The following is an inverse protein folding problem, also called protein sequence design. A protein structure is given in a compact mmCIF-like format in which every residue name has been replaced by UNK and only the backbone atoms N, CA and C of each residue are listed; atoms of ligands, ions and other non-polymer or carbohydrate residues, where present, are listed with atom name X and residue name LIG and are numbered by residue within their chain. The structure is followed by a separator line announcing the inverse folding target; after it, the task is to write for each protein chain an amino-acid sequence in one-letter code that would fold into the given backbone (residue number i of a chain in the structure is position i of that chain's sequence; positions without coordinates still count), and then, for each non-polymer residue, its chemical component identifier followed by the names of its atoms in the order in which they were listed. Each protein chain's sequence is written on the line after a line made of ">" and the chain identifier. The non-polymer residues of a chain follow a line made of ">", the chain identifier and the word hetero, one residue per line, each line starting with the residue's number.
data_IF_640469843187
#
_entry.id   IF_640469843187
#
_cell.length_a   1.000
_cell.length_b   1.000
_cell.length_c   1.000
_cell.angle_alpha   90.00
_cell.angle_beta   90.00
_cell.angle_gamma   90.00
#
_symmetry.space_group_name_H-M   'P 1'
#
loop_
_entity.id
_entity.type
_entity.pdbx_description
1 polymer ?
#
# COMPACT_ATOMS: atom_id res chain seq x y z
N UNK A 1 -18.44 5.95 6.41
CA UNK A 1 -17.90 4.79 6.08
C UNK A 1 -18.90 3.69 6.02
N UNK A 2 -18.84 3.16 4.62
CA UNK A 2 -19.77 2.22 4.29
C UNK A 2 -19.07 0.95 3.96
N UNK A 3 -19.52 -0.30 4.00
CA UNK A 3 -19.12 -1.64 3.14
C UNK A 3 -19.85 -1.82 2.07
N UNK A 4 -19.84 -2.05 1.15
CA UNK A 4 -20.46 -2.67 -0.22
C UNK A 4 -19.37 -3.21 -1.07
N UNK A 5 -20.43 -3.53 -2.17
CA UNK A 5 -19.16 -4.32 -2.85
C UNK A 5 -19.10 -4.00 -4.32
N UNK A 6 -17.30 -3.80 -4.51
CA UNK A 6 -17.34 -3.25 -5.69
C UNK A 6 -16.57 -3.96 -6.89
N UNK A 7 -16.94 -3.94 -8.07
CA UNK A 7 -16.60 -4.29 -9.02
C UNK A 7 -14.80 -4.40 -9.68
N UNK A 8 -13.66 -5.12 -9.48
CA UNK A 8 -12.61 -4.87 -10.26
C UNK A 8 -12.70 -5.82 -11.74
N UNK A 9 -12.06 -4.78 -12.70
CA UNK A 9 -11.41 -5.25 -14.28
C UNK A 9 -10.47 -6.42 -13.60
N UNK A 10 -10.40 -7.20 -14.88
CA UNK A 10 -8.88 -7.83 -15.00
C UNK A 10 -8.17 -7.44 -14.85
N UNK A 11 -6.97 -7.54 -14.28
CA UNK A 11 -5.76 -7.25 -13.99
C UNK A 11 -5.49 -6.76 -15.31
N UNK A 12 -5.12 -5.67 -15.79
CA UNK A 12 -4.14 -5.22 -16.67
C UNK A 12 -2.88 -5.58 -16.65
N UNK A 13 -2.13 -5.33 -17.94
CA UNK A 13 -0.35 -5.83 -18.46
C UNK A 13 0.22 -6.02 -16.98
N UNK A 14 0.20 -4.47 -16.38
CA UNK A 14 1.17 -4.57 -15.26
C UNK A 14 0.67 -4.30 -13.93
N UNK A 15 -0.75 -4.81 -13.92
CA UNK A 15 -0.95 -4.68 -12.72
C UNK A 15 -1.05 -6.56 -12.27
N UNK A 16 -1.73 -5.78 -10.55
CA UNK A 16 -1.34 -7.53 -9.67
C UNK A 16 -3.23 -7.67 -9.11
N UNK A 17 -4.13 -9.02 -9.09
CA UNK A 17 -4.95 -8.57 -8.24
C UNK A 17 -4.35 -9.53 -7.16
N UNK A 18 -4.60 -9.12 -5.30
CA UNK A 18 -4.17 -9.77 -4.61
C UNK A 18 -5.11 -9.96 -3.92
N UNK A 19 -5.53 -11.15 -3.06
CA UNK A 19 -6.55 -11.63 -2.30
C UNK A 19 -5.90 -11.60 -0.98
N UNK A 20 -6.58 -10.78 -0.02
CA UNK A 20 -5.79 -9.79 1.08
C UNK A 20 -6.40 -10.67 2.04
N UNK A 21 -5.64 -11.54 3.35
CA UNK A 21 -5.47 -11.84 4.24
C UNK A 21 -5.80 -10.77 6.01
N UNK A 22 -5.26 -10.05 5.79
CA UNK A 22 -4.93 -8.61 6.74
C UNK A 22 -4.84 -7.71 5.65
N UNK A 23 -5.26 -6.07 6.52
CA UNK A 23 -5.13 -4.69 6.06
C UNK A 23 -4.38 -3.33 7.52
N UNK A 24 -3.55 -3.04 7.28
CA UNK A 24 -3.08 -1.89 8.51
C UNK A 24 -4.02 -0.86 7.94
N UNK A 25 -4.74 -0.55 9.36
CA UNK A 25 -5.20 0.87 9.52
C UNK A 25 -4.27 2.01 10.16
N UNK A 26 -3.98 3.04 9.03
CA UNK A 26 -2.96 4.11 9.16
C UNK A 26 -4.02 5.00 9.39
N UNK A 27 -3.62 5.90 10.46
CA UNK A 27 -4.19 7.03 10.46
C UNK A 27 -4.40 7.98 9.56
N UNK A 28 -3.82 8.43 8.37
CA UNK A 28 -3.97 9.13 7.02
C UNK A 28 -5.43 8.66 6.73
N UNK A 29 -5.86 7.73 6.77
CA UNK A 29 -7.03 7.18 6.15
C UNK A 29 -8.16 7.57 6.77
N UNK A 30 -7.93 7.92 8.57
CA UNK A 30 -8.90 8.67 9.29
C UNK A 30 -8.98 9.69 9.03
N UNK A 31 -7.86 10.91 8.49
CA UNK A 31 -7.74 12.17 8.23
C UNK A 31 -8.06 11.79 7.25
N UNK A 32 -8.76 11.26 5.86
CA UNK A 32 -9.42 11.12 5.13
C UNK A 32 -10.98 11.24 5.31
N UNK A 33 -11.55 10.37 5.85
CA UNK A 33 -12.65 10.18 6.55
C UNK A 33 -13.02 11.48 7.41
N UNK A 34 -12.09 12.33 7.58
CA UNK A 34 -12.67 13.27 8.78
C UNK A 34 -13.01 14.64 7.90
N UNK A 35 -12.20 14.59 6.21
CA UNK A 35 -12.18 15.79 5.48
C UNK A 35 -13.32 15.77 4.71
N UNK A 36 -13.65 17.48 5.02
CA UNK A 36 -14.39 18.33 4.14
C UNK A 36 -14.30 17.67 2.40
N UNK A 37 -15.13 17.49 1.65
CA UNK A 37 -15.00 17.02 -0.16
C UNK A 37 -14.19 19.10 -0.31
N UNK A 38 -12.89 18.67 -1.08
CA UNK A 38 -12.30 19.32 -1.63
C UNK A 38 -12.56 19.83 -2.98
N UNK A 39 -12.57 21.26 -3.86
CA UNK A 39 -12.35 20.71 -5.51
C UNK A 39 -11.40 19.67 -5.43
N UNK A 40 -11.06 18.51 -7.00
CA UNK A 40 -10.37 17.93 -6.83
C UNK A 40 -10.21 16.92 -6.48
N UNK A 41 -11.01 16.53 -5.05
CA UNK A 41 -11.11 15.11 -4.25
C UNK A 41 -12.23 14.56 -4.96
N UNK A 42 -11.63 13.03 -5.15
CA UNK A 42 -12.42 12.00 -5.96
C UNK A 42 -13.30 11.32 -4.92
N UNK A 43 -14.53 11.37 -4.95
CA UNK A 43 -15.70 10.51 -3.78
C UNK A 43 -16.59 9.52 -4.64
N UNK A 44 -17.00 8.62 -4.29
CA UNK A 44 -16.45 7.71 -3.23
C UNK A 44 -15.04 7.45 -3.59
N UNK A 45 -14.19 7.39 -1.79
CA UNK A 45 -13.46 6.71 -2.31
C UNK A 45 -13.07 5.30 -1.46
N UNK A 46 -12.28 4.69 -2.42
CA UNK A 46 -11.76 3.42 -1.51
C UNK A 46 -10.85 3.59 -0.37
N UNK A 47 -10.45 3.07 0.81
CA UNK A 47 -10.22 3.08 1.42
C UNK A 47 -8.83 1.88 1.74
N UNK A 48 -7.51 2.65 2.04
CA UNK A 48 -6.56 1.53 2.60
C UNK A 48 -5.34 1.25 1.94
N UNK A 49 -4.24 1.02 2.01
CA UNK A 49 -2.85 1.33 1.16
C UNK A 49 -1.66 0.29 1.99
N UNK A 50 -1.86 -0.28 2.80
CA UNK A 50 -1.02 -1.55 3.40
C UNK A 50 -1.88 -2.80 3.55
N UNK A 51 -1.41 -3.89 3.04
CA UNK A 51 -1.80 -5.10 3.56
C UNK A 51 -0.85 -5.96 2.99
N UNK A 52 -1.54 -7.28 3.48
CA UNK A 52 -0.93 -8.73 3.03
C UNK A 52 -1.92 -9.51 2.24
N UNK A 53 -1.88 -10.32 1.46
CA UNK A 53 -2.06 -11.47 1.21
C UNK A 53 -1.24 -12.22 -0.11
N UNK A 54 -1.93 -13.04 -1.26
CA UNK A 54 -1.91 -13.97 -1.76
C UNK A 54 -2.01 -13.35 -3.83
N UNK A 55 -1.38 -13.92 -4.23
CA UNK A 55 -1.59 -12.80 -6.01
C UNK A 55 -2.42 -13.89 -6.24
N UNK A 56 -3.73 -13.42 -6.87
CA UNK A 56 -5.19 -13.79 -6.94
C UNK A 56 -4.52 -14.03 -8.48
N UNK A 57 -3.98 -13.41 -9.05
CA UNK A 57 -4.02 -13.08 -10.78
C UNK A 57 -3.30 -12.04 -11.24
N UNK A 58 -2.64 -11.93 -12.06
CA UNK A 58 -1.43 -10.99 -12.34
C UNK A 58 -1.76 -10.85 -14.41
N UNK A 59 -1.29 -9.57 -14.40
CA UNK A 59 -0.87 -9.23 -16.00
C UNK A 59 0.52 -9.53 -16.74
N UNK A 60 0.14 -9.93 -18.07
CA UNK A 60 1.45 -10.85 -18.79
C UNK A 60 2.62 -9.76 -18.49
N UNK A 61 2.86 -8.46 -18.26
CA UNK A 61 4.30 -7.61 -17.90
C UNK A 61 4.37 -8.20 -16.65
N UNK A 62 3.77 -8.41 -15.42
CA UNK A 62 4.97 -8.67 -14.26
C UNK A 62 5.53 -10.21 -13.86
N UNK A 63 6.77 -9.73 -13.92
CA UNK A 63 7.81 -10.72 -13.62
C UNK A 63 8.10 -11.30 -12.39
N UNK A 64 7.91 -10.44 -11.41
CA UNK A 64 8.60 -10.67 -10.04
C UNK A 64 7.96 -11.57 -8.85
N UNK A 65 6.74 -11.84 -9.53
CA UNK A 65 5.56 -12.66 -8.48
C UNK A 65 4.49 -13.37 -9.56
N UNK A 66 4.37 -14.69 -9.02
CA UNK A 66 3.52 -15.11 -9.79
C UNK A 66 1.62 -15.38 -9.13
N UNK A 67 1.07 -15.94 -9.56
CA UNK A 67 -0.05 -16.78 -9.26
C UNK A 67 0.19 -17.85 -7.53
N UNK A 68 -0.19 -17.45 -6.17
CA UNK A 68 -0.10 -17.84 -5.48
C UNK A 68 0.73 -17.60 -4.45
N UNK A 69 1.87 -16.48 -4.75
CA UNK A 69 2.83 -16.27 -4.04
C UNK A 69 2.11 -15.16 -2.96
N UNK A 70 3.23 -15.30 -1.45
CA UNK A 70 2.67 -14.04 -0.53
C UNK A 70 3.25 -12.94 -0.93
N UNK A 71 2.75 -11.81 -0.70
CA UNK A 71 3.01 -10.42 -1.05
C UNK A 71 2.37 -9.51 0.09
N UNK A 72 2.88 -8.32 -0.12
CA UNK A 72 2.57 -7.43 0.55
C UNK A 72 2.17 -6.12 -0.41
N UNK A 73 1.55 -5.43 0.04
CA UNK A 73 1.22 -4.20 -0.83
C UNK A 73 1.92 -3.21 0.03
N UNK A 74 1.68 -1.91 -0.73
CA UNK A 74 2.39 -0.67 -0.22
C UNK A 74 1.74 0.64 -0.92
N UNK A 75 2.35 1.98 -0.28
CA UNK A 75 1.71 3.19 -0.96
C UNK A 75 2.78 3.24 -1.68
N UNK A 76 4.02 2.76 -1.48
CA UNK A 76 5.76 3.75 -2.36
C UNK A 76 5.52 2.67 -3.33
N UNK A 77 6.23 3.19 -4.07
CA UNK A 77 6.23 2.03 -5.27
C UNK A 77 8.47 1.94 -5.08
N UNK A 78 8.16 0.31 -5.41
CA UNK A 78 9.02 -0.69 -5.38
C UNK A 78 10.15 0.15 -6.33
N UNK A 79 11.23 0.66 -5.94
CA UNK A 79 12.17 0.90 -6.77
C UNK A 79 13.19 -0.43 -6.93
N UNK A 80 13.43 -0.44 -7.92
CA UNK A 80 14.04 -2.14 -8.78
C UNK A 80 15.10 -1.79 -9.12
N UNK A 81 15.85 -0.04 -8.45
CA UNK A 81 17.52 0.03 -8.67
C UNK A 81 18.19 0.38 -6.91
N UNK A 82 19.32 -0.51 -6.58
CA UNK A 82 19.74 0.08 -5.96
C UNK A 82 20.30 1.51 -5.70
N UNK A 83 19.98 2.38 -6.49
CA UNK A 83 20.37 3.59 -6.31
C UNK A 83 19.57 4.72 -5.64
N UNK A 84 19.67 5.31 -4.89
CA UNK A 84 18.60 6.00 -3.80
C UNK A 84 18.22 6.76 -4.82
N UNK A 85 16.81 6.72 -5.54
CA UNK A 85 16.16 7.58 -6.36
C UNK A 85 16.07 9.09 -5.75
N UNK A 86 16.18 10.24 -5.79
CA UNK A 86 15.59 11.55 -5.37
C UNK A 86 13.90 11.27 -5.53
N UNK A 87 13.61 11.98 -4.14
CA UNK A 87 12.19 11.82 -3.93
C UNK A 87 11.74 12.94 -4.91
N UNK A 88 10.96 11.46 -6.02
CA UNK A 88 10.51 12.37 -6.99
C UNK A 88 8.32 12.40 -6.32
N UNK A 89 8.70 13.96 -6.06
CA UNK A 89 7.03 14.39 -5.79
C UNK A 89 6.27 13.84 -6.95
N UNK A 90 5.78 12.42 -6.92
CA UNK A 90 5.12 12.08 -7.89
C UNK A 90 3.77 12.71 -6.68
N UNK A 91 3.09 13.62 -7.60
CA UNK A 91 1.63 14.30 -7.14
C UNK A 91 1.09 12.94 -7.39
N UNK A 92 -0.32 13.32 -6.38
CA UNK A 92 -1.30 11.98 -6.21
C UNK A 92 -1.76 11.67 -7.95
N UNK A 93 -1.88 12.84 -8.64
CA UNK A 93 -2.00 12.85 -10.13
C UNK A 93 -1.36 12.22 -10.54
N UNK A 94 -0.18 11.94 -10.78
CA UNK A 94 0.62 10.78 -11.16
C UNK A 94 0.70 9.34 -11.13
N UNK A 95 -0.03 9.22 -10.16
CA UNK A 95 -0.10 7.27 -9.81
C UNK A 95 -1.25 7.03 -10.56
N UNK A 96 -0.96 5.33 -11.33
CA UNK A 96 -1.96 4.82 -11.70
C UNK A 96 -3.40 4.64 -10.95
N UNK A 97 -4.66 5.57 -11.48
CA UNK A 97 -5.61 5.65 -10.50
C UNK A 97 -6.29 4.31 -11.36
N UNK A 98 -6.41 3.25 -10.45
CA UNK A 98 -6.66 1.90 -10.61
C UNK A 98 -8.42 2.14 -10.60
N UNK A 99 -9.49 1.52 -11.85
CA UNK A 99 -10.54 1.57 -11.79
C UNK A 99 -11.37 0.40 -11.19
N UNK A 100 -12.77 0.93 -10.04
CA UNK A 100 -13.26 -0.21 -10.08
C UNK A 100 -14.44 0.71 -10.33
N UNK A 101 -15.78 -0.56 -10.05
CA UNK A 101 -16.84 0.10 -10.43
C UNK A 101 -18.23 -0.16 -9.63
N UNK A 102 -18.48 0.43 -8.74
CA UNK A 102 -19.76 0.89 -7.45
C UNK A 102 -21.46 0.89 -7.42
N UNK A 103 -21.98 0.36 -8.15
CA UNK A 103 -23.06 0.87 -8.73
C UNK A 103 -23.53 1.78 -9.73
N UNK A 104 -22.59 1.00 -10.34
CA UNK A 104 -22.80 1.58 -12.50
C UNK A 104 -21.77 2.61 -12.25
N UNK A 105 -21.19 2.93 -11.62
CA UNK A 105 -20.34 3.97 -11.32
C UNK A 105 -19.01 3.59 -10.80
N UNK A 106 -17.88 4.39 -12.03
CA UNK A 106 -16.99 4.19 -11.52
C UNK A 106 -16.11 5.28 -10.61
N UNK A 107 -15.47 4.02 -9.45
CA UNK A 107 -14.14 4.35 -8.60
C UNK A 107 -13.02 4.24 -8.92
N UNK A 108 -12.19 5.60 -8.54
CA UNK A 108 -10.66 5.26 -8.44
C UNK A 108 -10.41 5.18 -6.94
N UNK A 109 -8.93 4.50 -7.36
CA UNK A 109 -8.54 4.56 -5.76
C UNK A 109 -6.84 3.98 -6.29
N UNK A 110 -6.12 4.32 -4.97
CA UNK A 110 -4.11 4.00 -5.24
C UNK A 110 -4.21 2.32 -4.73
N UNK A 111 -5.14 2.04 -3.82
CA UNK A 111 -4.37 0.49 -3.29
C UNK A 111 -5.78 -0.25 -3.05
N UNK A 112 -6.62 0.48 -1.91
CA UNK A 112 -7.98 -0.27 -1.89
C UNK A 112 -7.53 -1.34 -1.37
N UNK A 113 -6.85 -1.53 -0.02
CA UNK A 113 -6.37 -2.18 0.82
C UNK A 113 -7.42 -2.97 2.04
N UNK A 114 -8.63 -2.06 2.08
CA UNK A 114 -9.78 -2.20 3.12
C UNK A 114 -10.78 -3.42 2.34
N UNK A 115 -10.77 -4.22 1.70
CA UNK A 115 -11.32 -5.02 1.25
C UNK A 115 -10.46 -6.65 1.22
N UNK A 116 -11.77 -7.22 0.30
CA UNK A 116 -11.37 -8.84 0.40
C UNK A 116 -10.42 -9.08 -0.74
N UNK A 117 -10.07 -8.42 -1.89
CA UNK A 117 -9.27 -8.30 -3.02
C UNK A 117 -8.68 -6.82 -3.27
N UNK A 118 -7.52 -6.55 -3.65
CA UNK A 118 -7.12 -5.19 -3.77
C UNK A 118 -6.36 -5.95 -5.47
N UNK A 119 -7.02 -4.28 -6.44
CA UNK A 119 -5.77 -4.47 -7.72
C UNK A 119 -4.79 -3.54 -7.17
N UNK A 120 -3.72 -3.22 -7.98
CA UNK A 120 -2.48 -3.02 -7.25
C UNK A 120 -1.49 -2.83 -8.80
N UNK A 121 -1.23 -1.93 -9.01
CA UNK A 121 0.25 -2.08 -9.84
C UNK A 121 1.43 -2.92 -9.27
N UNK A 122 2.10 -3.74 -10.22
CA UNK A 122 2.94 -4.49 -9.67
C UNK A 122 4.41 -3.70 -9.08
N UNK A 123 4.25 -2.44 -9.15
CA UNK A 123 5.20 -1.47 -8.58
C UNK A 123 5.12 -1.20 -6.96
N UNK A 124 3.71 -1.27 -6.67
CA UNK A 124 3.40 -1.29 -4.43
C UNK A 124 3.33 -2.53 -4.38
N UNK A 125 3.74 -3.93 -5.07
CA UNK A 125 3.46 -4.96 -4.69
C UNK A 125 4.63 -5.60 -4.41
N UNK A 126 4.99 -6.39 -3.49
CA UNK A 126 6.48 -6.87 -3.27
C UNK A 126 6.15 -7.99 -2.74
N UNK A 127 7.18 -9.61 -3.10
CA UNK A 127 7.14 -10.69 -2.52
C UNK A 127 7.57 -11.03 -1.00
N UNK A 128 6.73 -11.86 -0.19
CA UNK A 128 6.97 -11.84 1.24
C UNK A 128 7.41 -13.52 1.14
N UNK A 129 8.17 -13.94 2.49
CA UNK A 129 8.54 -15.13 2.27
C UNK A 129 6.97 -15.96 2.81
N UNK A 130 6.92 -17.15 3.02
CA UNK A 130 5.60 -17.61 3.41
C UNK A 130 5.48 -18.03 5.17
N UNK A 131 6.54 -17.96 5.54
CA UNK A 131 7.36 -18.45 7.29
C UNK A 131 6.58 -17.35 8.06
N UNK A 132 6.22 -15.89 7.27
CA UNK A 132 5.93 -14.64 7.95
C UNK A 132 4.22 -14.53 8.46
N UNK A 133 4.15 -14.41 9.58
CA UNK A 133 2.32 -14.53 9.66
C UNK A 133 1.93 -13.36 8.73
N UNK A 134 0.65 -13.44 8.73
CA UNK A 134 -0.07 -12.13 7.72
C UNK A 134 -0.75 -11.27 8.33
N UNK A 135 -0.88 -11.35 9.66
CA UNK A 135 -1.49 -10.01 10.81
C UNK A 135 -0.09 -9.64 10.91
N UNK A 136 1.43 -9.81 11.02
CA UNK A 136 2.25 -9.13 11.28
C UNK A 136 2.62 -8.12 9.90
N UNK A 137 2.73 -9.27 8.82
CA UNK A 137 3.34 -8.35 7.52
C UNK A 137 1.86 -7.19 7.07
N UNK A 138 1.15 -7.71 7.55
CA UNK A 138 -0.18 -5.79 7.24
C UNK A 138 0.45 -4.85 7.31
N UNK A 139 1.36 -4.37 8.56
CA UNK A 139 1.68 -3.37 8.29
C UNK A 139 3.03 -2.68 8.33
N UNK A 140 3.55 -3.90 7.24
CA UNK A 140 5.21 -3.42 7.01
C UNK A 140 5.06 -2.17 5.42
N UNK A 141 4.53 -2.52 4.82
CA UNK A 141 3.63 -1.64 3.67
C UNK A 141 3.80 0.24 4.35
N UNK A 142 3.49 0.16 5.31
CA UNK A 142 3.44 1.92 5.60
C UNK A 142 4.23 2.01 7.65
N UNK A 143 3.68 1.00 8.20
CA UNK A 143 4.08 1.69 9.78
C UNK A 143 5.45 1.45 9.77
N UNK A 144 6.16 -0.25 9.50
CA UNK A 144 7.40 -0.56 9.20
C UNK A 144 8.15 -0.23 8.61
N UNK A 145 8.14 0.32 7.44
CA UNK A 145 8.53 1.12 6.67
C UNK A 145 9.21 2.39 6.52
N UNK A 146 8.30 3.22 7.33
CA UNK A 146 7.98 4.94 7.34
C UNK A 146 9.32 4.72 8.85
N UNK A 147 8.62 3.58 9.66
CA UNK A 147 9.37 3.93 11.35
C UNK A 147 11.05 3.05 10.95
N UNK A 148 11.15 2.45 10.32
CA UNK A 148 12.53 1.67 10.32
C UNK A 148 13.11 2.51 9.49
N UNK A 149 12.56 3.02 8.19
CA UNK A 149 13.44 3.62 6.97
C UNK A 149 13.68 5.56 7.81
N UNK A 150 12.41 5.55 8.43
CA UNK A 150 13.41 7.16 9.42
C UNK A 150 14.69 7.24 9.89
N UNK A 151 14.67 5.84 10.79
CA UNK A 151 16.32 5.77 11.62
C UNK A 151 17.46 5.08 10.47
N UNK A 152 16.92 4.20 9.65
CA UNK A 152 18.36 4.05 8.81
C UNK A 152 18.33 4.76 7.66
N UNK A 153 17.37 5.00 7.08
CA UNK A 153 17.55 6.33 5.95
C UNK A 153 17.46 7.48 6.23
N UNK A 154 16.84 8.09 7.01
CA UNK A 154 16.67 9.65 6.81
C UNK A 154 17.47 9.89 7.75
N UNK A 155 17.80 9.53 9.06
CA UNK A 155 18.84 9.73 10.48
C UNK A 155 19.72 9.20 9.83
N UNK A 156 19.67 8.30 9.27
CA UNK A 156 21.60 7.22 8.97
C UNK A 156 22.17 7.09 10.22
N UNK A 157 21.22 6.17 11.29
CA UNK A 157 21.97 6.36 12.95
C UNK A 157 22.70 5.38 12.98
N UNK A 158 24.19 5.29 13.45
CA UNK A 158 24.98 4.61 13.62
C UNK A 158 25.31 3.97 15.06
N UNK A 159 25.64 3.14 15.15
CA UNK A 159 25.87 2.35 16.33
C UNK A 159 26.75 2.92 17.39
N UNK A 160 26.30 3.00 18.76
CA UNK A 160 26.63 4.39 19.81
C UNK A 160 26.30 5.36 19.87
N UNK A 161 24.98 5.46 18.75
CA UNK A 161 24.38 6.50 18.73
C UNK A 161 23.15 6.76 19.49
N UNK A 162 22.23 7.31 20.27
CA UNK A 162 21.34 7.93 21.05
C UNK A 162 20.07 8.13 19.96
N UNK A 163 19.19 7.66 20.42
CA UNK A 163 17.49 7.88 19.55
C UNK A 163 16.63 8.46 20.60
N UNK A 164 15.85 9.60 20.54
CA UNK A 164 14.64 9.89 21.04
C UNK A 164 13.37 9.82 20.53
N UNK A 165 12.33 8.83 20.81
CA UNK A 165 11.07 8.25 20.22
C UNK A 165 10.11 8.97 20.95
N UNK A 166 9.63 10.60 20.00
CA UNK A 166 7.99 11.06 20.75
C UNK A 166 7.21 10.00 19.99
N UNK A 167 6.20 9.07 20.58
CA UNK A 167 5.15 9.01 20.62
C UNK A 167 5.15 7.13 20.39
N UNK A 168 4.54 6.56 20.74
CA UNK A 168 4.67 4.66 20.39
C UNK A 168 3.80 3.78 19.79
N UNK A 169 3.33 4.76 19.23
CA UNK A 169 2.25 4.65 17.91
C UNK A 169 3.15 3.46 16.88
N UNK A 170 2.22 3.08 15.75
CA UNK A 170 3.06 2.11 14.97
C UNK A 170 4.56 2.31 13.85
N UNK A 171 4.14 3.57 14.33
CA UNK A 171 5.50 3.93 13.43
C UNK A 171 7.02 4.74 14.25
N UNK A 172 6.49 4.62 15.66
CA UNK A 172 7.51 4.80 16.92
C UNK A 172 7.58 3.76 17.32
N UNK A 173 7.07 2.55 17.00
CA UNK A 173 7.34 1.34 17.86
C UNK A 173 8.08 0.64 16.10
N UNK A 174 8.27 0.96 15.69
CA UNK A 174 8.97 0.21 14.33
C UNK A 174 10.29 0.98 13.81
N UNK A 175 10.54 2.33 14.51
CA UNK A 175 11.71 3.17 14.74
C UNK A 175 12.92 2.32 16.15
#
# INVERSE_FOLDING_TARGET
>A
LVVDEVEFPDPGADQILVKLFSSGICHSQIHMMRRSPRPGHRFPALLGHEATGIVAARGHEVKHVKEGDHVITTWVDRNNSNTPQPLVNHTLNDRPQYVAEWNGKMVSHSAATWAEYALASERVVVPMPNDVATDVTAVIGCAVMTGAGAITNTLQVKSGQSVAVFGAGGIGLCA
#
